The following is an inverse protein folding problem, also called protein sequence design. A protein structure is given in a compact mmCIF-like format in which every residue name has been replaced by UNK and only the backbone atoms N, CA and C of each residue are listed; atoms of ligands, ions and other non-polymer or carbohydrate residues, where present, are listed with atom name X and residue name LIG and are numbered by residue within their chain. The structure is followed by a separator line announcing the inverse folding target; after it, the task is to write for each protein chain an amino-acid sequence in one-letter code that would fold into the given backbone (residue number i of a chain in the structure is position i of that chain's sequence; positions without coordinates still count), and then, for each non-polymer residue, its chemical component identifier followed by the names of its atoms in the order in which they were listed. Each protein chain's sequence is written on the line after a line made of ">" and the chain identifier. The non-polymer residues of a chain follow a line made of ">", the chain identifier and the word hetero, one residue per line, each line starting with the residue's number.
data_IF_626801694463
#
_entry.id   IF_626801694463
#
_cell.length_a   1.000
_cell.length_b   1.000
_cell.length_c   1.000
_cell.angle_alpha   90.00
_cell.angle_beta   90.00
_cell.angle_gamma   90.00
#
_symmetry.space_group_name_H-M   'P 1'
#
loop_
_entity.id
_entity.type
_entity.pdbx_description
1 polymer ?
#
# COMPACT_ATOMS: atom_id res chain seq x y z
N UNK A 1 -8.72 -6.58 10.92
CA UNK A 1 -8.40 -7.60 9.93
C UNK A 1 -6.74 -8.32 9.98
N UNK A 2 -6.70 -9.08 9.79
CA UNK A 2 -4.63 -9.84 9.99
C UNK A 2 -3.95 -9.68 8.75
N UNK A 3 -3.83 -8.57 8.78
CA UNK A 3 -2.30 -8.17 7.66
C UNK A 3 -1.56 -9.49 7.81
N UNK A 4 -0.99 -9.99 6.10
CA UNK A 4 -0.27 -11.33 6.07
C UNK A 4 1.28 -10.46 6.33
N UNK A 5 2.14 -10.65 7.04
CA UNK A 5 3.29 -9.88 7.35
C UNK A 5 4.61 -10.69 6.35
N UNK A 6 3.99 -11.95 5.98
CA UNK A 6 4.70 -11.89 4.37
C UNK A 6 5.14 -10.85 3.45
N UNK A 7 4.07 -10.34 3.58
CA UNK A 7 3.90 -8.58 2.26
C UNK A 7 5.10 -7.80 2.41
N UNK A 8 5.60 -8.00 3.84
CA UNK A 8 6.64 -6.72 4.61
C UNK A 8 7.62 -7.24 3.56
N UNK A 9 8.36 -6.81 2.41
CA UNK A 9 9.96 -7.59 2.35
C UNK A 9 10.72 -6.33 2.85
N UNK A 10 12.22 -6.57 2.85
CA UNK A 10 13.06 -5.75 3.32
C UNK A 10 13.31 -4.01 2.75
N UNK A 11 12.46 -4.10 1.69
CA UNK A 11 12.98 -2.79 1.20
C UNK A 11 11.52 -2.51 0.43
N UNK A 12 10.42 -3.50 0.01
CA UNK A 12 9.05 -2.34 -0.19
C UNK A 12 8.03 -3.58 0.15
N UNK A 13 6.90 -3.26 -0.02
CA UNK A 13 5.60 -4.16 0.13
C UNK A 13 5.33 -5.12 -1.23
N UNK A 14 5.24 -6.29 -1.10
CA UNK A 14 4.47 -7.11 -2.16
C UNK A 14 3.91 -8.29 -1.74
N UNK A 15 2.80 -8.55 -2.89
CA UNK A 15 1.88 -10.02 -2.55
C UNK A 15 1.50 -9.90 -3.95
N UNK A 16 0.40 -11.49 -3.89
CA UNK A 16 -0.65 -11.44 -5.24
C UNK A 16 -1.68 -10.61 -5.00
N UNK A 17 -2.30 -10.05 -5.89
CA UNK A 17 -3.65 -9.07 -6.03
C UNK A 17 -4.35 -10.30 -5.86
N UNK A 18 -5.36 -9.66 -4.90
CA UNK A 18 -6.85 -10.64 -4.81
C UNK A 18 -6.53 -12.06 -3.70
N UNK A 19 -4.99 -12.13 -3.11
CA UNK A 19 -4.88 -13.09 -2.15
C UNK A 19 -4.40 -12.11 -1.09
N UNK A 20 -2.76 -12.00 -1.33
CA UNK A 20 -2.26 -11.35 -0.08
C UNK A 20 -2.23 -9.89 -0.14
N UNK A 21 -2.75 -9.08 -1.52
CA UNK A 21 -3.12 -7.97 -1.62
C UNK A 21 -4.23 -7.71 -2.56
N UNK A 22 -5.54 -6.91 -1.26
CA UNK A 22 -6.80 -6.60 -1.31
C UNK A 22 -6.95 -5.12 -1.18
N UNK A 23 -7.86 -4.60 -2.26
CA UNK A 23 -8.06 -2.98 -2.24
C UNK A 23 -8.55 -2.85 -0.34
N UNK A 24 -9.09 -3.18 0.32
CA UNK A 24 -8.87 -3.13 1.18
C UNK A 24 -8.00 -3.12 2.44
N UNK A 25 -7.27 -4.12 2.23
CA UNK A 25 -5.52 -3.94 2.68
C UNK A 25 -4.55 -2.74 2.28
N UNK A 26 -4.54 -2.60 0.75
CA UNK A 26 -4.10 -1.50 0.48
C UNK A 26 -4.23 -0.19 0.90
N UNK A 27 -5.12 -0.01 1.37
CA UNK A 27 -6.54 1.28 1.21
C UNK A 27 -5.10 1.26 3.32
N UNK A 28 -5.41 0.13 3.68
CA UNK A 28 -4.70 0.25 5.19
C UNK A 28 -3.26 0.82 5.16
N UNK A 29 -2.58 0.39 4.10
CA UNK A 29 -1.24 0.69 3.54
C UNK A 29 -1.02 2.14 3.51
N UNK A 30 -2.03 2.53 2.51
CA UNK A 30 -2.12 4.31 2.33
C UNK A 30 -2.45 4.99 3.48
N UNK A 31 -3.44 4.67 4.49
CA UNK A 31 -3.77 5.33 5.96
C UNK A 31 -2.12 5.15 6.65
N UNK A 32 -1.14 3.53 7.04
CA UNK A 32 -0.08 4.24 7.78
C UNK A 32 0.91 5.03 7.06
N UNK A 33 0.93 5.23 5.44
CA UNK A 33 2.28 5.69 4.95
C UNK A 33 1.39 7.44 4.74
N UNK A 34 0.49 7.80 4.80
CA UNK A 34 -0.32 9.18 5.36
C UNK A 34 0.04 9.61 6.78
N UNK A 35 -0.02 8.70 7.94
CA UNK A 35 -0.14 9.31 9.33
C UNK A 35 1.64 9.32 9.40
N UNK A 36 2.42 8.64 8.67
CA UNK A 36 3.76 8.67 8.39
C UNK A 36 4.12 10.08 8.23
N UNK A 37 3.52 10.49 6.74
CA UNK A 37 3.68 11.71 6.45
C UNK A 37 3.75 12.81 7.20
N UNK A 38 2.35 12.61 7.64
CA UNK A 38 1.56 13.90 8.16
C UNK A 38 3.07 14.45 9.63
N UNK A 39 3.24 12.95 10.03
CA UNK A 39 4.24 13.11 11.60
C UNK A 39 5.40 13.51 10.82
N UNK A 40 5.98 13.59 9.74
CA UNK A 40 7.04 14.04 9.14
C UNK A 40 6.70 15.45 8.04
N UNK A 41 5.55 15.96 8.63
CA UNK A 41 5.68 17.32 8.45
C UNK A 41 5.04 17.73 6.94
N UNK A 42 4.74 16.86 5.85
CA UNK A 42 4.19 16.59 5.05
C UNK A 42 2.68 16.27 4.79
N UNK A 43 2.25 17.01 3.67
CA UNK A 43 0.96 17.53 3.56
C UNK A 43 0.42 17.05 2.48
N UNK A 44 1.40 16.48 1.35
CA UNK A 44 0.81 15.84 -0.36
C UNK A 44 1.35 14.27 -0.07
N UNK A 45 0.88 13.55 -0.96
CA UNK A 45 1.71 12.60 -1.77
C UNK A 45 1.24 12.18 -2.75
N UNK A 46 2.50 11.88 -3.93
CA UNK A 46 2.49 11.34 -5.30
C UNK A 46 2.06 9.90 -5.21
N UNK A 47 0.94 9.43 -6.34
CA UNK A 47 0.41 8.61 -6.43
C UNK A 47 0.79 7.88 -7.63
N UNK A 48 1.58 6.72 -8.10
CA UNK A 48 2.08 6.39 -9.11
C UNK A 48 1.75 4.38 -9.18
N UNK A 49 1.48 3.99 -10.16
CA UNK A 49 1.94 2.91 -10.41
C UNK A 49 2.02 2.10 -12.03
N UNK A 50 2.68 1.31 -12.11
CA UNK A 50 3.24 0.28 -13.39
C UNK A 50 1.56 0.26 -14.32
N UNK A 51 2.17 -0.38 -15.73
CA UNK A 51 1.07 -0.81 -16.60
C UNK A 51 0.24 -2.34 -16.06
N UNK A 52 0.31 -2.47 -14.66
CA UNK A 52 -0.73 -3.66 -14.45
C UNK A 52 -1.97 -3.72 -14.48
N UNK A 53 -3.26 -4.28 -14.67
CA UNK A 53 -4.57 -3.92 -15.00
C UNK A 53 -5.09 -3.61 -13.53
N UNK A 54 -4.33 -3.91 -12.57
CA UNK A 54 -4.93 -4.15 -11.10
C UNK A 54 -4.56 -2.50 -10.63
N UNK A 55 -3.65 -1.43 -11.22
CA UNK A 55 -3.18 -0.49 -10.85
C UNK A 55 -4.05 0.24 -10.45
N UNK A 56 -5.18 0.76 -11.64
CA UNK A 56 -6.40 1.36 -11.19
C UNK A 56 -7.21 1.33 -9.92
N UNK A 57 -7.34 0.19 -9.94
CA UNK A 57 -8.10 -0.12 -8.73
C UNK A 57 -7.63 -0.37 -7.11
N UNK A 58 -6.18 -0.60 -7.09
CA UNK A 58 -5.44 -0.61 -6.04
C UNK A 58 -4.96 0.86 -5.62
#
# INVERSE_FOLDING_TARGET
>A
MKIPAEIFKAYDIRGIVGQTLTEPLVEQIGWAIGDTAIAAGDDAAIIGWDGRSSGPGL
#
